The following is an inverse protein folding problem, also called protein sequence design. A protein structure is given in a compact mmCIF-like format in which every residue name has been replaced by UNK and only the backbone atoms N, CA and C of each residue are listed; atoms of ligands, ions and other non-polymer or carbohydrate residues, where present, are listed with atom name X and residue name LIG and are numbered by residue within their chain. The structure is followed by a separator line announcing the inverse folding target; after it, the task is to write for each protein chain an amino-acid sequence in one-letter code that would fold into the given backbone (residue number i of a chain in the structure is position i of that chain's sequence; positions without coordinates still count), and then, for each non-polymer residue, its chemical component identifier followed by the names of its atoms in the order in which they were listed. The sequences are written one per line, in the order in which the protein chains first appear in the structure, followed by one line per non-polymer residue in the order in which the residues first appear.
data_IF_745433757729
#
_entry.id   IF_745433757729
#
_cell.length_a   1.000
_cell.length_b   1.000
_cell.length_c   1.000
_cell.angle_alpha   90.00
_cell.angle_beta   90.00
_cell.angle_gamma   90.00
#
_symmetry.space_group_name_H-M   'P 1'
#
loop_
_entity.id
_entity.type
_entity.pdbx_description
1 polymer ?
#
# COMPACT_ATOMS: atom_id res chain seq x y z
N UNK A 1 90.62 -1.91 20.48
CA UNK A 1 90.99 -1.45 19.18
C UNK A 1 90.21 -1.96 18.24
N UNK A 2 89.59 -1.01 18.09
CA UNK A 2 88.73 0.11 16.64
C UNK A 2 88.63 -1.13 15.22
N UNK A 3 88.01 -0.43 14.35
CA UNK A 3 87.12 0.61 13.87
C UNK A 3 85.89 0.12 13.21
N UNK A 4 85.45 1.47 12.78
CA UNK A 4 84.09 1.66 11.93
C UNK A 4 83.76 1.08 10.73
N UNK A 5 82.76 1.07 10.41
CA UNK A 5 82.58 1.69 8.86
C UNK A 5 81.57 1.15 8.00
N UNK A 6 80.67 1.23 7.84
CA UNK A 6 79.73 1.74 6.70
C UNK A 6 78.15 1.10 6.59
N UNK A 7 77.16 2.36 6.78
CA UNK A 7 76.02 2.07 6.15
C UNK A 7 75.70 1.76 4.36
N UNK A 8 74.88 0.92 3.94
CA UNK A 8 74.08 1.17 3.15
C UNK A 8 72.67 0.35 3.09
N UNK A 9 71.58 1.01 2.68
CA UNK A 9 70.26 0.99 2.47
C UNK A 9 69.41 -0.23 2.24
N UNK A 10 67.82 0.17 2.59
CA UNK A 10 67.01 -0.53 1.73
C UNK A 10 66.53 -1.56 1.71
N UNK A 11 65.26 -2.84 2.09
CA UNK A 11 63.96 -2.69 1.26
C UNK A 11 62.77 -2.91 2.47
N UNK A 12 61.80 -2.58 2.85
CA UNK A 12 60.42 -2.86 3.17
C UNK A 12 59.70 -3.45 1.98
N UNK A 13 59.02 -4.68 2.75
CA UNK A 13 58.07 -4.98 2.44
C UNK A 13 56.94 -5.47 3.36
N UNK A 14 55.90 -4.59 2.99
CA UNK A 14 54.51 -4.34 3.48
C UNK A 14 53.95 -5.25 3.17
N UNK A 15 53.60 -6.26 4.98
CA UNK A 15 52.56 -7.39 4.83
C UNK A 15 51.02 -6.88 5.02
N UNK A 16 50.32 -6.97 4.17
CA UNK A 16 49.19 -6.58 3.90
C UNK A 16 48.22 -7.38 4.79
N UNK A 17 47.56 -6.97 6.09
CA UNK A 17 47.01 -7.92 7.19
C UNK A 17 45.48 -8.36 6.31
N UNK A 18 44.94 -9.21 5.81
CA UNK A 18 43.46 -9.63 5.45
C UNK A 18 43.01 -9.67 7.05
N UNK A 19 41.88 -8.69 7.30
CA UNK A 19 40.73 -9.25 7.60
C UNK A 19 39.70 -9.36 6.95
N UNK A 20 39.53 -10.36 7.56
CA UNK A 20 38.03 -11.22 6.92
C UNK A 20 36.97 -10.62 7.30
N UNK A 21 36.10 -9.45 6.75
CA UNK A 21 34.92 -8.97 7.39
C UNK A 21 34.28 -10.07 7.39
N UNK A 22 33.89 -10.37 8.07
CA UNK A 22 32.49 -11.54 7.99
C UNK A 22 31.26 -10.57 7.78
N UNK A 23 30.74 -10.62 6.84
CA UNK A 23 29.34 -10.12 6.09
C UNK A 23 27.69 -10.16 7.23
N UNK A 24 27.17 -9.79 7.72
CA UNK A 24 26.09 -9.73 8.26
C UNK A 24 25.17 -10.77 7.54
N UNK A 25 25.06 -12.20 8.30
CA UNK A 25 23.58 -13.32 8.20
C UNK A 25 22.80 -12.28 8.41
N UNK A 26 21.80 -11.87 7.04
CA UNK A 26 20.42 -11.00 7.04
C UNK A 26 19.49 -12.44 6.95
N UNK A 27 19.25 -12.44 8.58
CA UNK A 27 18.30 -13.41 9.35
C UNK A 27 16.50 -13.12 8.39
N UNK A 28 15.83 -14.10 7.78
CA UNK A 28 14.91 -13.57 7.29
C UNK A 28 13.99 -13.01 8.33
N UNK A 29 13.32 -11.87 8.11
CA UNK A 29 12.33 -11.00 8.77
C UNK A 29 11.12 -12.09 9.28
N UNK A 30 11.01 -12.17 10.53
CA UNK A 30 10.39 -13.18 11.06
C UNK A 30 8.41 -12.29 11.04
N UNK A 31 7.79 -12.55 10.15
CA UNK A 31 6.90 -12.07 9.53
C UNK A 31 5.57 -11.88 10.99
N UNK A 32 5.87 -10.97 11.68
CA UNK A 32 4.71 -10.53 12.35
C UNK A 32 3.68 -11.16 12.53
N UNK A 33 2.84 -11.51 13.57
CA UNK A 33 1.51 -12.58 13.27
C UNK A 33 0.50 -11.92 13.19
N UNK A 34 -0.32 -12.57 12.10
CA UNK A 34 -1.81 -11.69 11.68
C UNK A 34 -2.50 -10.91 12.35
N UNK A 35 -2.48 -9.91 12.42
CA UNK A 35 -3.36 -8.82 13.43
C UNK A 35 -4.23 -8.02 12.93
N UNK A 36 -5.02 -8.80 11.99
CA UNK A 36 -6.15 -8.64 11.73
C UNK A 36 -6.07 -7.70 10.75
N UNK A 37 -7.46 -7.03 10.51
CA UNK A 37 -7.55 -5.75 9.48
C UNK A 37 -6.35 -4.37 9.75
N UNK A 38 -6.19 -4.09 9.40
CA UNK A 38 -5.38 -2.63 9.57
C UNK A 38 -6.27 -1.84 8.76
N UNK A 39 -6.11 0.16 8.89
CA UNK A 39 -6.41 0.77 8.14
C UNK A 39 -5.29 1.13 7.07
N UNK A 40 -5.68 1.53 5.89
CA UNK A 40 -5.18 1.46 4.60
C UNK A 40 -5.25 3.32 4.54
N UNK A 41 -4.53 4.04 3.62
CA UNK A 41 -4.56 5.02 2.76
C UNK A 41 -4.58 4.44 1.38
N UNK A 42 -5.25 5.08 0.83
CA UNK A 42 -5.12 5.25 -0.90
C UNK A 42 -4.49 6.33 -1.31
N UNK A 43 -2.98 5.59 -1.34
CA UNK A 43 -1.53 6.20 -2.18
C UNK A 43 -1.94 6.97 -3.45
N UNK A 44 -2.63 6.78 -4.35
CA UNK A 44 -2.82 7.35 -5.62
C UNK A 44 -3.73 6.68 -6.64
N UNK A 45 -4.39 7.23 -7.62
CA UNK A 45 -3.98 6.49 -8.79
C UNK A 45 -3.05 6.38 -10.14
N UNK A 46 -2.80 5.11 -10.16
CA UNK A 46 -1.64 5.30 -11.41
C UNK A 46 -2.43 4.88 -12.85
N UNK A 47 -1.71 4.99 -13.69
CA UNK A 47 -2.34 4.54 -15.26
C UNK A 47 -1.08 4.55 -16.06
N UNK A 48 -1.01 3.39 -16.35
CA UNK A 48 0.07 3.20 -17.59
C UNK A 48 0.59 4.24 -18.36
N UNK A 49 1.42 4.21 -19.38
CA UNK A 49 1.65 5.02 -20.69
C UNK A 49 0.59 5.38 -21.52
N UNK A 50 0.40 4.14 -21.46
CA UNK A 50 -0.96 3.80 -22.93
C UNK A 50 -2.48 4.49 -22.36
N UNK A 51 -2.64 4.94 -21.36
CA UNK A 51 -3.82 5.16 -20.28
C UNK A 51 -5.01 4.58 -20.39
N UNK A 52 -4.50 3.14 -20.75
CA UNK A 52 -5.53 1.57 -20.67
C UNK A 52 -5.97 1.33 -19.07
N UNK A 53 -5.27 1.18 -18.82
CA UNK A 53 -5.13 0.30 -17.28
C UNK A 53 -4.58 1.03 -16.11
N UNK A 54 -5.43 1.72 -15.31
CA UNK A 54 -5.72 2.68 -14.24
C UNK A 54 -5.63 0.90 -13.08
N UNK A 55 -4.56 1.58 -12.26
CA UNK A 55 -4.33 1.05 -11.39
C UNK A 55 -4.71 1.95 -9.38
N UNK A 56 -5.06 1.40 -8.72
CA UNK A 56 -5.26 1.75 -7.59
C UNK A 56 -4.62 1.27 -6.33
N UNK A 57 -3.27 1.92 -5.42
CA UNK A 57 -2.61 1.63 -4.12
C UNK A 57 -2.82 1.84 -3.43
N UNK A 58 -2.93 0.93 -2.23
CA UNK A 58 -3.23 1.17 -0.90
C UNK A 58 -2.10 1.18 -0.02
N UNK A 59 -1.93 1.32 0.79
CA UNK A 59 -0.68 1.27 1.57
C UNK A 59 -1.31 1.14 3.13
N UNK A 60 -1.04 0.06 3.88
CA UNK A 60 -1.04 -0.43 5.01
C UNK A 60 -0.48 1.09 6.33
N UNK A 61 -1.28 1.63 7.22
CA UNK A 61 -0.74 2.53 8.12
C UNK A 61 -0.06 1.91 8.88
N UNK A 62 -0.20 0.65 9.57
CA UNK A 62 0.84 0.06 10.48
C UNK A 62 2.22 -0.05 10.30
N UNK A 63 2.18 -1.66 8.75
CA UNK A 63 3.47 -1.70 8.62
C UNK A 63 4.13 -1.23 7.05
N UNK A 64 3.33 -0.09 6.65
CA UNK A 64 3.55 0.45 5.67
C UNK A 64 3.73 -0.65 4.29
N UNK A 65 3.30 -1.54 4.10
CA UNK A 65 2.95 -2.52 3.00
C UNK A 65 2.11 -1.85 2.02
N UNK A 66 2.36 -1.91 0.84
CA UNK A 66 1.57 -1.49 -0.17
C UNK A 66 1.48 -2.34 -1.54
N UNK A 67 0.69 -2.64 -1.93
CA UNK A 67 -0.34 -2.96 -3.14
C UNK A 67 -1.17 -2.23 -4.15
N UNK A 68 -1.03 -2.58 -5.31
CA UNK A 68 -1.17 -2.51 -6.22
C UNK A 68 -2.77 -3.63 -6.75
N UNK A 69 -3.80 -2.55 -7.15
CA UNK A 69 -5.20 -3.57 -7.64
C UNK A 69 -5.20 -2.63 -9.17
N UNK A 70 -5.44 -3.51 -10.17
CA UNK A 70 -6.10 -3.10 -11.45
C UNK A 70 -7.46 -2.79 -11.49
N UNK A 71 -7.93 -1.54 -11.86
CA UNK A 71 -9.09 -0.80 -12.07
C UNK A 71 -9.43 -1.16 -13.31
N UNK A 72 -10.98 -1.13 -13.51
CA UNK A 72 -10.99 -0.30 -14.80
C UNK A 72 -11.11 1.30 -14.96
N UNK A 73 -11.28 2.21 -16.22
CA UNK A 73 -11.29 3.38 -16.11
C UNK A 73 -12.44 4.00 -15.62
N UNK A 74 -13.84 3.29 -15.75
CA UNK A 74 -14.86 3.61 -15.63
C UNK A 74 -15.17 3.99 -13.47
N UNK A 75 -14.05 2.86 -12.94
CA UNK A 75 -14.17 2.98 -11.27
C UNK A 75 -12.74 3.24 -10.96
N UNK A 76 -12.03 4.03 -11.63
CA UNK A 76 -10.76 5.11 -11.41
C UNK A 76 -11.29 6.07 -11.24
N UNK A 77 -12.03 6.57 -12.48
CA UNK A 77 -13.43 7.85 -12.47
C UNK A 77 -14.07 8.42 -11.26
N UNK A 78 -14.53 7.06 -11.17
CA UNK A 78 -15.37 7.10 -9.52
C UNK A 78 -14.48 7.68 -8.37
N UNK A 79 -13.33 6.80 -8.22
CA UNK A 79 -12.33 7.19 -6.80
C UNK A 79 -11.44 8.47 -7.38
N UNK A 80 -11.01 8.86 -8.11
CA UNK A 80 -10.35 10.22 -8.53
C UNK A 80 -11.14 11.62 -7.99
N UNK A 81 -12.45 11.58 -8.36
CA UNK A 81 -12.92 12.46 -7.96
C UNK A 81 -13.14 12.90 -6.48
N UNK A 82 -13.67 12.06 -5.79
CA UNK A 82 -13.65 12.27 -4.33
C UNK A 82 -12.16 12.68 -3.81
N UNK A 83 -11.06 11.66 -4.51
CA UNK A 83 -9.54 11.61 -4.36
C UNK A 83 -8.85 13.30 -4.00
N UNK A 84 -9.61 13.80 -5.33
CA UNK A 84 -8.89 15.25 -5.46
C UNK A 84 -9.56 16.10 -4.78
N UNK A 85 -10.59 15.74 -4.22
CA UNK A 85 -11.55 16.66 -3.67
C UNK A 85 -12.62 17.47 -4.57
N UNK A 86 -12.39 16.77 -5.88
CA UNK A 86 -13.47 17.67 -6.96
C UNK A 86 -15.05 17.36 -7.25
N UNK A 87 -15.80 18.23 -7.05
CA UNK A 87 -17.00 17.55 -7.42
C UNK A 87 -17.39 17.92 -8.49
N UNK A 88 -17.94 16.71 -9.18
CA UNK A 88 -18.64 16.35 -10.83
C UNK A 88 -19.85 17.64 -10.88
N UNK A 89 -20.13 17.39 -11.78
CA UNK A 89 -21.33 18.52 -12.52
C UNK A 89 -22.54 17.75 -12.29
N UNK A 90 -22.78 16.44 -12.13
CA UNK A 90 -23.74 15.56 -11.83
C UNK A 90 -23.54 14.71 -10.81
N UNK A 91 -24.32 14.07 -9.69
CA UNK A 91 -23.60 13.43 -8.81
C UNK A 91 -23.29 11.62 -9.69
N UNK A 92 -22.08 11.05 -9.43
CA UNK A 92 -22.30 9.78 -9.98
C UNK A 92 -22.51 8.99 -8.92
N UNK A 93 -22.59 7.68 -9.49
CA UNK A 93 -23.06 6.19 -9.03
C UNK A 93 -22.75 6.41 -7.44
N UNK A 94 -21.34 6.48 -6.86
CA UNK A 94 -21.69 6.53 -5.70
C UNK A 94 -22.16 7.75 -4.72
N UNK A 95 -22.31 9.09 -5.36
CA UNK A 95 -23.19 9.60 -4.49
C UNK A 95 -24.51 9.69 -4.22
N UNK A 96 -25.04 9.00 -5.79
CA UNK A 96 -26.30 8.65 -5.61
C UNK A 96 -26.34 7.89 -4.58
N UNK A 97 -25.75 6.65 -4.56
CA UNK A 97 -26.12 5.38 -3.20
C UNK A 97 -25.88 6.53 -1.85
N UNK A 98 -24.66 6.99 -1.69
CA UNK A 98 -24.83 7.89 -0.57
C UNK A 98 -25.97 8.55 -0.07
N UNK A 99 -26.58 9.47 -1.15
CA UNK A 99 -27.73 9.99 -0.96
C UNK A 99 -28.78 8.91 -0.38
N UNK A 100 -29.14 8.01 -1.27
CA UNK A 100 -29.84 7.06 -0.72
C UNK A 100 -29.86 6.52 0.38
N UNK A 101 -28.75 6.12 0.74
CA UNK A 101 -28.50 5.91 2.15
C UNK A 101 -28.41 7.08 3.53
N UNK A 102 -28.28 8.50 3.02
CA UNK A 102 -28.98 9.64 3.98
C UNK A 102 -30.32 9.23 4.16
N UNK A 103 -31.17 9.19 2.86
CA UNK A 103 -32.76 9.02 2.98
C UNK A 103 -33.34 7.91 4.00
N UNK A 104 -32.65 6.93 3.61
CA UNK A 104 -33.06 5.68 4.59
C UNK A 104 -32.00 5.57 6.34
N UNK A 105 -32.04 6.88 6.41
CA UNK A 105 -31.03 6.68 7.30
C UNK A 105 -29.67 5.90 7.69
N UNK A 106 -29.16 5.38 6.79
CA UNK A 106 -28.02 4.39 6.72
C UNK A 106 -26.95 5.34 6.49
N UNK A 107 -25.48 4.79 7.54
CA UNK A 107 -24.09 5.06 7.22
C UNK A 107 -23.11 4.29 6.70
N UNK A 108 -22.35 4.73 6.22
CA UNK A 108 -21.22 3.14 5.68
C UNK A 108 -19.92 3.74 6.72
N UNK A 109 -19.91 3.09 7.57
CA UNK A 109 -19.08 3.11 8.83
C UNK A 109 -17.75 2.58 8.87
N UNK A 110 -17.73 1.73 7.46
CA UNK A 110 -15.84 1.10 7.62
C UNK A 110 -15.97 0.40 6.09
N UNK A 111 -14.83 0.19 5.48
CA UNK A 111 -14.78 -1.08 4.39
C UNK A 111 -13.45 -1.43 4.56
N UNK A 112 -14.04 -3.17 4.21
CA UNK A 112 -12.63 -3.95 4.61
C UNK A 112 -12.18 -4.64 2.96
N UNK A 113 -11.36 -4.56 2.93
CA UNK A 113 -10.62 -5.32 1.71
C UNK A 113 -9.98 -6.59 2.49
N UNK A 114 -11.52 -7.60 2.12
CA UNK A 114 -10.67 -8.83 3.14
C UNK A 114 -10.14 -9.85 2.70
N UNK A 115 -10.23 -10.63 1.10
CA UNK A 115 -9.23 -11.67 0.83
C UNK A 115 -8.77 -11.11 -0.81
N UNK A 116 -8.03 -12.12 -1.33
CA UNK A 116 -7.49 -12.44 -2.84
C UNK A 116 -7.44 -13.79 -2.88
N UNK A 117 -7.90 -14.08 -3.78
CA UNK A 117 -8.49 -15.25 -4.28
C UNK A 117 -8.18 -15.71 -5.89
N UNK A 118 -7.56 -16.23 -6.24
CA UNK A 118 -7.69 -16.58 -7.93
C UNK A 118 -7.36 -15.45 -8.61
N UNK A 119 -6.72 -14.33 -8.12
CA UNK A 119 -5.99 -13.06 -8.69
C UNK A 119 -7.73 -12.51 -8.61
N UNK A 120 -8.41 -12.53 -7.85
CA UNK A 120 -9.89 -11.43 -7.30
C UNK A 120 -9.72 -11.34 -6.42
N UNK A 121 -9.75 -9.94 -5.82
CA UNK A 121 -9.81 -9.28 -4.52
C UNK A 121 -11.42 -9.01 -4.21
N UNK A 122 -11.62 -9.18 -3.25
CA UNK A 122 -13.11 -9.21 -2.04
C UNK A 122 -13.28 -8.40 -1.35
N UNK A 123 -14.19 -7.24 -1.38
CA UNK A 123 -14.39 -6.27 0.15
C UNK A 123 -15.80 -6.38 0.22
N UNK A 124 -16.18 -6.15 1.58
CA UNK A 124 -17.06 -5.93 2.70
C UNK A 124 -16.94 -4.75 2.91
N UNK A 125 -18.24 -3.72 2.31
CA UNK A 125 -19.03 -2.42 3.00
C UNK A 125 -20.02 -2.87 4.50
N UNK A 126 -19.73 -1.78 5.01
CA UNK A 126 -19.74 -2.36 6.68
C UNK A 126 -21.22 -1.09 7.00
N UNK A 127 -22.34 -0.79 7.08
CA UNK A 127 -23.19 -0.45 6.98
C UNK A 127 -23.86 -0.13 9.09
N UNK A 128 -24.32 1.16 9.20
CA UNK A 128 -25.46 1.06 10.16
C UNK A 128 -26.34 1.03 9.80
N UNK A 129 -27.47 0.79 10.08
CA UNK A 129 -28.92 0.93 9.75
C UNK A 129 -29.87 1.47 11.25
N UNK A 130 -30.07 2.25 11.90
CA UNK A 130 -30.51 2.26 12.54
C UNK A 130 -29.90 1.23 13.69
N UNK A 131 -28.72 1.65 14.52
CA UNK A 131 -27.81 0.66 14.74
C UNK A 131 -27.67 -1.25 15.05
N UNK A 132 -28.16 -1.67 13.98
CA UNK A 132 -27.74 -2.98 13.47
C UNK A 132 -26.64 -2.10 12.23
N UNK A 133 -25.64 -3.06 12.50
CA UNK A 133 -24.52 -3.70 11.33
C UNK A 133 -25.21 -4.47 10.13
N UNK A 134 -24.86 -4.03 9.07
CA UNK A 134 -25.82 -4.75 7.89
C UNK A 134 -24.71 -5.02 6.84
N UNK A 135 -23.70 -6.23 6.43
CA UNK A 135 -22.63 -6.27 5.63
C UNK A 135 -23.12 -6.61 4.17
N UNK A 136 -22.41 -5.90 3.20
CA UNK A 136 -22.71 -6.39 2.09
C UNK A 136 -21.63 -6.49 1.38
N UNK A 137 -21.18 -7.44 0.67
CA UNK A 137 -20.31 -7.82 -0.56
C UNK A 137 -20.16 -6.90 -1.62
N UNK A 138 -18.99 -6.66 -2.03
CA UNK A 138 -18.20 -5.31 -3.02
C UNK A 138 -17.03 -5.80 -3.85
N UNK A 139 -16.94 -5.08 -4.67
CA UNK A 139 -15.71 -5.11 -5.41
C UNK A 139 -14.85 -4.12 -4.47
N UNK A 140 -13.78 -4.25 -4.66
CA UNK A 140 -12.50 -3.18 -3.39
C UNK A 140 -12.92 -1.95 -4.41
N UNK A 141 -13.05 -1.20 -5.72
CA UNK A 141 -12.93 0.02 -5.98
C UNK A 141 -14.48 0.34 -5.62
N UNK A 142 -15.83 -0.02 -5.53
CA UNK A 142 -16.80 0.49 -5.29
C UNK A 142 -16.67 0.71 -3.84
N UNK A 143 -16.24 0.05 -2.99
CA UNK A 143 -16.06 0.16 -1.73
C UNK A 143 -15.37 1.44 -0.94
N UNK A 144 -13.81 1.48 -1.95
CA UNK A 144 -12.79 2.60 -1.28
C UNK A 144 -13.62 3.48 -2.41
N UNK A 145 -14.29 3.58 -3.07
CA UNK A 145 -15.50 4.97 -3.47
C UNK A 145 -16.39 6.09 -2.84
N UNK A 146 -17.29 4.55 -2.17
CA UNK A 146 -18.24 4.85 -1.02
C UNK A 146 -17.41 5.61 0.32
N UNK A 147 -16.36 4.76 0.64
CA UNK A 147 -15.34 4.72 1.60
C UNK A 147 -15.03 6.34 2.02
N UNK A 148 -14.31 6.71 0.82
CA UNK A 148 -13.46 8.15 0.47
C UNK A 148 -14.68 9.19 0.78
N UNK A 149 -15.30 9.06 -0.24
CA UNK A 149 -16.93 10.21 0.47
C UNK A 149 -17.71 10.54 1.17
N UNK A 150 -17.77 9.28 1.93
CA UNK A 150 -18.33 8.97 3.50
C UNK A 150 -17.53 9.36 4.71
N UNK A 151 -16.54 9.42 4.60
CA UNK A 151 -14.83 9.66 5.36
C UNK A 151 -14.84 8.32 5.72
N UNK A 152 -15.04 7.26 5.57
CA UNK A 152 -15.10 5.98 6.36
C UNK A 152 -13.70 5.29 6.09
N UNK A 153 -13.45 5.09 7.36
CA UNK A 153 -11.99 4.14 7.42
C UNK A 153 -12.09 3.20 5.96
N UNK A 154 -10.81 2.86 5.21
CA UNK A 154 -10.72 1.56 4.64
C UNK A 154 -9.78 0.72 4.76
N UNK A 155 -9.96 -0.26 5.23
CA UNK A 155 -9.03 -1.83 6.08
C UNK A 155 -8.75 -2.61 4.76
N UNK A 156 -7.41 -3.02 5.29
CA UNK A 156 -7.40 -4.20 4.53
C UNK A 156 -6.82 -5.44 5.85
N UNK A 157 -7.43 -6.32 5.24
CA UNK A 157 -6.63 -8.13 5.55
C UNK A 157 -5.44 -7.97 5.52
N UNK A 158 -4.77 -8.65 6.79
CA UNK A 158 -2.38 -8.40 7.06
C UNK A 158 -2.76 -9.68 5.49
N UNK A 159 -3.78 -10.76 5.42
CA UNK A 159 -3.42 -11.95 4.27
C UNK A 159 -3.80 -11.17 2.67
N UNK A 160 -4.46 -10.09 2.92
CA UNK A 160 -4.69 -9.25 1.53
C UNK A 160 -3.05 -8.57 0.89
N UNK A 161 -2.27 -8.15 1.88
CA UNK A 161 -1.23 -7.90 1.83
C UNK A 161 -0.16 -8.84 1.84
N UNK A 162 -0.34 -9.88 2.26
CA UNK A 162 0.49 -11.18 2.50
C UNK A 162 0.29 -12.24 0.95
N UNK A 163 -0.43 -12.29 0.32
CA UNK A 163 -0.85 -12.82 -1.23
C UNK A 163 -0.73 -11.41 -2.31
N UNK A 164 -1.10 -10.21 -2.40
CA UNK A 164 -0.76 -9.19 -2.85
C UNK A 164 0.91 -9.26 -3.33
N UNK A 165 1.13 -9.34 -4.93
CA UNK A 165 2.24 -8.46 -5.26
C UNK A 165 2.34 -7.47 -4.52
N UNK A 166 4.16 -7.04 -3.68
CA UNK A 166 3.90 -5.61 -3.31
C UNK A 166 4.62 -5.22 -4.07
N UNK A 167 4.32 -3.89 -4.58
CA UNK A 167 4.93 -2.67 -5.20
C UNK A 167 6.65 -2.59 -4.71
N UNK A 168 7.79 -2.26 -5.28
CA UNK A 168 8.69 -1.31 -4.46
C UNK A 168 8.10 -0.33 -4.04
N UNK A 169 8.87 0.64 -3.23
CA UNK A 169 8.35 1.92 -3.21
C UNK A 169 8.66 2.67 -3.99
N UNK A 170 7.66 3.24 -4.73
CA UNK A 170 7.84 4.74 -5.69
C UNK A 170 8.73 5.31 -5.50
N UNK A 171 10.20 4.84 -6.64
CA UNK A 171 11.48 5.74 -6.15
C UNK A 171 10.73 7.48 -6.36
N UNK A 172 11.05 8.09 -5.69
CA UNK A 172 10.85 9.17 -4.93
C UNK A 172 11.20 10.29 -6.49
N UNK A 173 10.55 10.76 -7.48
CA UNK A 173 11.18 11.99 -8.12
C UNK A 173 12.63 12.59 -8.44
N UNK A 174 13.55 11.97 -8.69
CA UNK A 174 14.30 12.76 -8.95
C UNK A 174 14.75 14.02 -9.70
N UNK A 175 14.36 15.20 -8.83
CA UNK A 175 14.35 16.47 -9.20
C UNK A 175 15.92 17.22 -9.47
#
# INVERSE_FOLDING_TARGET
MATLSRASRITLPLLVAAMLAASPVHLPAQTPPAAGPQEARVVGLFTDPSGLHPAIVLQGKRDKRSFAMGIGAAEATGIAFPLENRVPPRPLTHDLFLTLFGRLKVTVTKVIVTDLRDNIYYATVFLDANGREIQLDSRPSDAIALAIRAKAPVLVEDRVFDKSEVLPAPEAPRI
#
